data_IF_351371890706
#
_entry.id   IF_351371890706
#
_cell.length_a   1.000
_cell.length_b   1.000
_cell.length_c   1.000
_cell.angle_alpha   90.00
_cell.angle_beta   90.00
_cell.angle_gamma   90.00
#
_symmetry.space_group_name_H-M   'P 1'
#
loop_
_entity.id
_entity.type
_entity.pdbx_description
1 polymer ?
#
# COMPACT_ATOMS: atom_id res chain seq x y z
N UNK A 1 -3.16 -15.86 -2.02
CA UNK A 1 -3.15 -14.87 -3.05
C UNK A 1 -1.70 -15.19 -3.58
N UNK A 2 -1.56 -14.69 -4.71
CA UNK A 2 -0.72 -15.44 -5.90
C UNK A 2 0.13 -14.04 -6.43
N UNK A 3 1.50 -13.64 -6.33
CA UNK A 3 1.89 -12.70 -7.26
C UNK A 3 2.87 -13.33 -7.84
N UNK A 4 3.16 -12.31 -8.81
CA UNK A 4 4.41 -12.63 -10.24
C UNK A 4 5.26 -11.60 -10.16
N UNK A 5 6.20 -11.40 -10.99
CA UNK A 5 7.06 -10.03 -10.80
C UNK A 5 6.69 -10.13 -12.49
N UNK A 6 6.74 -8.38 -12.67
CA UNK A 6 6.05 -7.58 -13.79
C UNK A 6 7.14 -6.78 -14.30
N UNK A 7 7.39 -7.58 -15.36
CA UNK A 7 8.02 -6.11 -15.90
C UNK A 7 7.73 -5.12 -15.94
N UNK A 8 6.41 -4.53 -16.37
CA UNK A 8 6.11 -3.30 -15.99
C UNK A 8 6.44 -2.63 -14.78
N UNK A 9 6.41 -3.44 -13.94
CA UNK A 9 7.03 -2.56 -12.65
C UNK A 9 8.49 -1.73 -13.14
N UNK A 10 9.45 -2.36 -13.92
CA UNK A 10 10.55 -1.80 -14.23
C UNK A 10 10.72 -0.32 -14.73
N UNK A 11 9.72 -0.43 -15.21
CA UNK A 11 9.48 0.93 -16.17
C UNK A 11 8.59 2.00 -15.54
N UNK A 12 8.18 1.61 -14.42
CA UNK A 12 7.75 2.22 -12.98
C UNK A 12 8.88 3.16 -12.33
N UNK A 13 10.17 2.02 -12.33
CA UNK A 13 10.94 2.54 -11.04
C UNK A 13 11.74 3.00 -12.48
N UNK A 14 12.24 3.12 -13.65
CA UNK A 14 12.85 3.81 -14.92
C UNK A 14 12.56 5.47 -15.15
N UNK A 15 10.42 5.39 -14.75
CA UNK A 15 9.83 6.60 -15.21
C UNK A 15 10.77 7.76 -13.73
N UNK A 16 11.01 7.26 -12.41
CA UNK A 16 11.05 7.94 -11.33
C UNK A 16 12.74 8.65 -11.30
N UNK A 17 12.15 10.01 -11.30
CA UNK A 17 13.42 11.70 -11.54
C UNK A 17 14.72 11.19 -10.37
N UNK A 18 14.77 9.85 -10.17
CA UNK A 18 15.93 9.48 -9.02
C UNK A 18 16.13 7.93 -9.45
N UNK A 19 17.12 7.13 -9.32
CA UNK A 19 17.42 5.83 -9.00
C UNK A 19 17.43 5.61 -7.57
N UNK A 20 17.02 4.31 -7.82
CA UNK A 20 17.14 3.66 -6.42
C UNK A 20 18.13 3.60 -5.28
N UNK A 21 18.55 3.53 -4.56
CA UNK A 21 19.56 3.19 -3.76
C UNK A 21 19.63 1.84 -3.55
N UNK A 22 20.98 1.54 -3.09
CA UNK A 22 21.22 -0.06 -3.16
C UNK A 22 20.70 -0.74 -2.18
N UNK A 23 20.32 -0.09 -0.85
CA UNK A 23 19.31 -0.19 -0.11
C UNK A 23 17.69 -0.44 -0.03
N UNK A 24 16.97 0.61 -1.01
CA UNK A 24 16.43 0.72 -1.49
C UNK A 24 15.48 -0.61 -2.21
N UNK A 25 16.91 -0.50 -3.08
CA UNK A 25 16.80 -2.17 -3.91
C UNK A 25 16.47 -3.27 -3.63
N UNK A 26 17.54 -3.75 -2.51
CA UNK A 26 17.28 -4.54 -1.82
C UNK A 26 16.65 -5.04 -1.14
N UNK A 27 15.53 -3.75 -0.34
CA UNK A 27 14.11 -4.08 0.37
C UNK A 27 13.24 -3.97 -0.51
N UNK A 28 13.05 -3.53 -1.44
CA UNK A 28 12.33 -3.80 -2.27
C UNK A 28 11.96 -5.35 -3.21
N UNK A 29 13.48 -5.83 -3.56
CA UNK A 29 13.68 -7.42 -3.55
C UNK A 29 12.82 -8.24 -2.81
N UNK A 30 13.33 -7.81 -1.57
CA UNK A 30 13.41 -9.01 -0.47
C UNK A 30 12.13 -9.24 -0.16
N UNK A 31 11.10 -7.39 -0.61
CA UNK A 31 9.92 -7.62 -0.27
C UNK A 31 8.71 -8.68 -1.50
N UNK A 32 9.44 -8.07 -2.93
CA UNK A 32 8.61 -8.89 -3.94
C UNK A 32 8.97 -10.14 -4.11
N UNK A 33 10.22 -11.03 -3.59
CA UNK A 33 10.48 -12.42 -3.01
C UNK A 33 9.39 -12.97 -2.13
N UNK A 34 9.52 -12.00 -1.31
CA UNK A 34 7.96 -12.19 -0.24
C UNK A 34 6.64 -12.87 -0.89
N UNK A 35 6.88 -11.74 -1.17
CA UNK A 35 5.06 -11.77 -2.40
C UNK A 35 5.07 -13.07 -3.42
N UNK A 36 6.00 -12.96 -4.07
CA UNK A 36 6.25 -14.01 -5.12
C UNK A 36 6.43 -15.78 -4.68
N UNK A 37 6.57 -15.95 -3.82
CA UNK A 37 6.38 -17.03 -2.64
C UNK A 37 5.38 -17.91 -2.01
N UNK A 38 4.32 -17.09 -2.25
CA UNK A 38 3.46 -17.68 -2.16
C UNK A 38 2.68 -17.85 -0.55
N UNK A 39 4.04 -17.21 0.29
CA UNK A 39 3.32 -17.23 2.02
C UNK A 39 3.23 -16.24 2.00
N UNK A 40 2.32 -16.29 3.20
CA UNK A 40 1.91 -14.84 3.84
C UNK A 40 2.55 -13.49 4.18
N UNK A 41 3.34 -12.76 3.89
CA UNK A 41 3.88 -11.68 3.83
C UNK A 41 3.40 -10.84 5.49
N UNK A 42 4.45 -10.64 5.96
CA UNK A 42 4.25 -10.33 7.57
C UNK A 42 5.07 -9.39 7.44
N UNK A 43 6.11 -8.74 6.72
CA UNK A 43 7.33 -7.70 6.83
C UNK A 43 7.39 -6.70 7.21
N UNK A 44 7.90 -6.34 8.34
CA UNK A 44 8.50 -4.96 8.64
C UNK A 44 9.81 -4.48 7.94
N UNK A 45 9.31 -3.18 7.23
CA UNK A 45 10.33 -2.89 6.56
C UNK A 45 10.83 -1.64 7.50
N UNK A 46 12.69 -1.88 7.57
CA UNK A 46 12.81 -0.31 8.26
C UNK A 46 13.42 0.13 7.67
N UNK A 47 13.58 1.40 7.36
CA UNK A 47 14.58 2.34 6.71
C UNK A 47 14.92 3.45 7.30
N UNK A 48 15.50 4.37 6.97
CA UNK A 48 16.42 5.68 7.60
C UNK A 48 15.01 6.66 7.25
N UNK A 49 15.33 7.78 8.33
CA UNK A 49 14.35 8.60 8.44
C UNK A 49 14.32 9.67 6.89
N UNK A 50 13.01 9.59 6.48
CA UNK A 50 12.88 10.25 4.67
C UNK A 50 12.71 9.58 4.15
N UNK A 51 12.59 10.08 2.82
CA UNK A 51 11.96 9.30 1.85
C UNK A 51 12.17 8.18 1.20
N UNK A 52 13.11 7.49 1.69
CA UNK A 52 13.62 6.01 1.06
C UNK A 52 12.44 4.94 0.92
N UNK A 53 11.85 4.38 2.08
CA UNK A 53 11.01 4.13 2.48
C UNK A 53 9.68 3.99 1.79
N UNK A 54 8.92 4.96 1.54
CA UNK A 54 8.38 5.50 0.36
C UNK A 54 8.11 5.19 -0.69
N UNK A 55 8.94 4.66 -1.43
CA UNK A 55 9.23 4.37 -2.94
C UNK A 55 9.09 2.94 -2.94
N UNK A 56 9.37 2.17 -1.52
CA UNK A 56 9.18 1.47 -1.39
C UNK A 56 8.01 0.48 -1.95
N UNK A 57 7.26 1.14 -0.67
CA UNK A 57 5.95 0.94 -0.73
C UNK A 57 5.08 1.42 -2.03
N UNK A 58 5.57 1.94 -2.85
CA UNK A 58 4.70 2.72 -3.92
C UNK A 58 4.71 1.10 -4.82
N UNK A 59 6.34 0.84 -4.78
CA UNK A 59 6.72 0.09 -6.29
C UNK A 59 5.65 -1.17 -5.78
N UNK A 60 5.66 -1.61 -3.97
CA UNK A 60 5.14 -2.75 -3.89
C UNK A 60 3.35 -2.65 -4.26
N UNK A 61 3.03 -1.93 -3.71
CA UNK A 61 1.35 -1.28 -4.16
C UNK A 61 0.92 -1.47 -5.76
N UNK A 62 2.41 -0.91 -6.63
CA UNK A 62 2.01 -1.16 -8.19
C UNK A 62 1.91 -2.32 -8.34
N UNK A 63 2.99 -3.28 -7.96
CA UNK A 63 3.14 -4.90 -8.38
C UNK A 63 1.89 -5.61 -8.02
N UNK A 64 1.02 -4.98 -6.69
CA UNK A 64 0.16 -5.81 -6.45
C UNK A 64 -1.48 -5.35 -7.24
N UNK A 65 -1.09 -4.23 -8.14
CA UNK A 65 -1.92 -3.62 -8.82
C UNK A 65 -1.62 -4.22 -10.40
N UNK A 66 -0.53 -4.37 -10.82
CA UNK A 66 0.06 -5.25 -11.99
C UNK A 66 -0.70 -6.63 -11.82
N UNK A 67 -0.69 -7.11 -10.91
CA UNK A 67 -0.75 -8.56 -10.75
C UNK A 67 -2.43 -8.32 -10.92
N UNK A 68 -3.46 -7.48 -10.88
CA UNK A 68 -5.01 -7.27 -10.53
C UNK A 68 -5.41 -7.84 -9.48
N UNK A 69 -4.58 -7.49 -8.43
CA UNK A 69 -5.27 -7.43 -6.85
C UNK A 69 -5.25 -5.64 -6.72
N UNK A 70 -5.68 -4.97 -5.84
CA UNK A 70 -5.75 -3.81 -5.01
C UNK A 70 -4.86 -3.47 -3.99
N UNK A 71 -4.33 -2.61 -3.82
CA UNK A 71 -3.91 -2.19 -2.19
C UNK A 71 -4.36 -1.09 -1.72
N UNK A 72 -3.67 -1.23 -0.52
CA UNK A 72 -4.04 -0.30 0.81
C UNK A 72 -2.49 0.31 1.28
N UNK A 73 -3.09 1.75 1.27
CA UNK A 73 -1.64 2.67 2.21
C UNK A 73 -2.78 3.18 3.80
N UNK A 74 -2.73 2.76 4.69
CA UNK A 74 -2.71 3.27 6.38
C UNK A 74 -1.91 4.12 6.44
N UNK A 75 -1.96 5.41 6.88
CA UNK A 75 -1.27 6.41 7.94
C UNK A 75 -1.58 6.55 8.82
N UNK A 76 -0.75 6.85 9.75
CA UNK A 76 -1.35 7.22 11.27
C UNK A 76 -2.33 8.68 11.19
N UNK A 77 -2.13 9.31 10.43
CA UNK A 77 -2.98 10.64 10.41
C UNK A 77 -3.20 11.41 9.08
N UNK A 78 -4.88 11.95 8.78
CA UNK A 78 -4.61 12.57 7.61
C UNK A 78 -4.20 13.49 6.95
N UNK A 79 -2.87 14.19 7.43
CA UNK A 79 -2.06 14.79 6.62
C UNK A 79 -0.97 14.07 6.48
N UNK A 80 -0.61 12.91 6.99
CA UNK A 80 0.41 12.14 5.83
C UNK A 80 -0.68 11.28 5.25
N UNK A 81 -1.83 10.60 5.01
CA UNK A 81 -2.68 9.98 4.50
C UNK A 81 -2.85 10.93 2.49
N UNK A 82 -3.07 11.95 2.79
CA UNK A 82 -2.89 13.16 1.86
C UNK A 82 -1.77 13.26 1.07
N UNK A 83 -0.65 13.39 1.88
CA UNK A 83 0.81 13.41 1.56
C UNK A 83 0.95 12.13 0.48
N UNK A 84 0.80 11.20 1.30
CA UNK A 84 0.83 10.02 0.02
C UNK A 84 -0.01 9.88 -0.75
N UNK A 85 -1.38 10.58 -1.10
CA UNK A 85 -1.98 10.24 -1.96
C UNK A 85 -1.77 11.69 -2.89
N UNK A 86 -0.83 12.21 -2.99
CA UNK A 86 -0.18 13.31 -3.77
C UNK A 86 1.00 12.66 -4.51
N UNK A 87 1.48 12.22 -3.80
CA UNK A 87 3.03 11.25 -3.60
C UNK A 87 2.71 10.41 -4.92
N UNK A 88 1.98 9.52 -4.86
CA UNK A 88 1.69 8.02 -5.54
C UNK A 88 0.97 8.50 -6.58
N UNK A 89 -0.11 9.38 -6.60
CA UNK A 89 -1.02 9.75 -7.47
C UNK A 89 0.35 10.65 -8.83
N UNK A 90 0.99 11.46 -8.08
CA UNK A 90 2.15 11.90 -9.29
C UNK A 90 2.90 10.89 -9.70
N UNK A 91 3.68 9.97 -9.18
CA UNK A 91 4.30 8.49 -9.55
C UNK A 91 3.89 7.92 -10.36
N UNK A 92 2.59 7.93 -9.78
CA UNK A 92 1.98 6.42 -10.79
C UNK A 92 1.00 7.47 -11.60
N UNK A 93 1.16 8.38 -12.69
CA UNK A 93 0.03 8.95 -13.16
C UNK A 93 0.49 8.31 -14.15
N UNK A 94 1.43 7.94 -14.90
CA UNK A 94 1.75 7.28 -16.27
C UNK A 94 1.00 6.22 -16.39
N UNK A 95 0.88 5.49 -15.54
CA UNK A 95 0.20 3.52 -15.28
C UNK A 95 -1.04 3.52 -15.67
N UNK A 96 -1.68 3.89 -15.49
CA UNK A 96 -3.33 4.30 -15.53
C UNK A 96 -3.58 3.75 -14.36
N UNK A 97 -3.32 3.90 -13.40
CA UNK A 97 -3.82 3.24 -11.89
C UNK A 97 -4.55 4.11 -10.61
N UNK A 98 -5.72 3.56 -10.69
CA UNK A 98 -6.40 4.47 -9.79
C UNK A 98 -6.46 4.74 -8.40
N UNK A 99 -6.53 5.56 -8.07
CA UNK A 99 -5.92 5.65 -6.45
C UNK A 99 -7.14 6.77 -5.87
N UNK A 100 -7.58 6.59 -4.96
CA UNK A 100 -8.62 7.65 -4.11
C UNK A 100 -8.30 7.35 -2.57
N UNK A 101 -8.47 8.37 -1.69
CA UNK A 101 -8.24 8.67 -0.52
C UNK A 101 -9.74 8.46 0.75
N UNK A 102 -8.92 8.09 1.25
CA UNK A 102 -10.28 7.88 2.31
C UNK A 102 -10.24 8.05 3.61
N UNK A 103 -10.17 9.30 3.96
CA UNK A 103 -10.46 10.51 5.19
C UNK A 103 -11.60 10.60 6.39
N UNK A 104 -11.29 11.15 6.87
CA UNK A 104 -12.82 11.34 8.11
C UNK A 104 -13.32 12.86 7.50
N UNK A 105 -12.25 13.56 6.73
CA UNK A 105 -12.96 14.67 6.97
C UNK A 105 -13.68 15.09 5.44
N UNK A 106 -13.73 13.46 4.80
CA UNK A 106 -14.79 13.39 3.33
C UNK A 106 -16.10 13.86 3.78
N UNK A 107 -17.15 14.23 2.93
CA UNK A 107 -18.52 14.46 3.48
C UNK A 107 -19.07 12.63 3.30
N UNK A 108 -20.16 12.95 3.90
CA UNK A 108 -21.06 11.21 3.62
C UNK A 108 -20.80 10.85 1.81
N UNK A 109 -21.57 11.84 1.49
CA UNK A 109 -21.62 11.68 -0.25
C UNK A 109 -20.30 10.95 -0.79
N UNK A 110 -19.16 11.49 -0.55
CA UNK A 110 -17.59 11.67 -0.73
C UNK A 110 -17.37 10.33 -0.85
N UNK A 111 -17.66 9.48 0.69
CA UNK A 111 -17.02 8.57 1.32
C UNK A 111 -17.99 7.39 0.72
N UNK A 112 -18.90 7.43 0.39
CA UNK A 112 -20.12 6.64 0.27
C UNK A 112 -19.31 6.03 -1.59
N UNK A 113 -19.50 7.25 -2.17
CA UNK A 113 -18.49 7.28 -3.73
C UNK A 113 -17.34 6.30 -3.52
N UNK A 114 -16.91 6.69 -2.72
CA UNK A 114 -15.09 5.73 -2.97
C UNK A 114 -15.77 4.31 -2.25
N UNK A 115 -16.20 4.09 -1.60
CA UNK A 115 -16.55 2.83 -0.75
C UNK A 115 -17.48 2.06 -1.95
N UNK A 116 -17.66 2.40 -2.92
CA UNK A 116 -18.61 1.96 -4.23
C UNK A 116 -17.57 1.68 -5.28
N UNK A 117 -16.41 2.54 -5.39
CA UNK A 117 -15.48 2.46 -6.13
C UNK A 117 -14.07 1.32 -5.71
N UNK A 118 -14.35 0.88 -4.61
CA UNK A 118 -13.54 0.65 -4.43
C UNK A 118 -13.98 -1.12 -3.91
N UNK A 119 -15.16 -1.33 -4.06
CA UNK A 119 -15.88 -2.45 -3.79
C UNK A 119 -16.13 -3.13 -5.45
N UNK A 120 -15.96 -2.11 -6.47
CA UNK A 120 -16.12 -2.44 -7.73
C UNK A 120 -15.10 -2.63 -8.31
N UNK A 121 -13.83 -2.70 -7.75
CA UNK A 121 -12.38 -2.36 -8.45
C UNK A 121 -12.36 -1.35 -9.61
N UNK A 122 -12.91 -0.18 -9.52
CA UNK A 122 -12.58 0.96 -10.25
C UNK A 122 -11.52 1.45 -9.05
N UNK A 123 -11.12 1.51 -7.77
CA UNK A 123 -10.44 1.72 -7.44
C UNK A 123 -9.09 0.81 -7.16
N UNK A 124 -7.90 1.04 -7.95
CA UNK A 124 -6.52 -0.06 -7.37
C UNK A 124 -6.18 0.24 -6.25
N UNK A 125 -5.69 1.42 -5.81
CA UNK A 125 -5.03 1.81 -4.45
C UNK A 125 -5.75 2.44 -3.68
N UNK A 126 -5.83 2.11 -2.25
CA UNK A 126 -6.72 3.28 -1.40
C UNK A 126 -5.98 3.32 -0.22
N UNK A 127 -5.76 5.28 -0.21
CA UNK A 127 -5.01 5.58 0.83
C UNK A 127 -5.90 6.08 1.66
N UNK A 128 -5.68 6.02 3.01
CA UNK A 128 -6.23 6.79 4.11
C UNK A 128 -5.70 6.29 5.55
N UNK A 129 -6.65 6.44 6.59
CA UNK A 129 -6.37 6.40 7.99
C UNK A 129 -6.97 4.62 8.24
N UNK A 130 -7.35 5.06 9.72
CA UNK A 130 -7.99 3.93 10.11
C UNK A 130 -9.26 2.90 9.66
N UNK A 131 -9.74 4.07 8.66
CA UNK A 131 -11.15 4.07 7.84
C UNK A 131 -10.79 3.01 7.24
N UNK A 132 -9.56 2.82 6.82
CA UNK A 132 -9.89 1.80 5.82
C UNK A 132 -9.78 -0.07 6.08
N UNK A 133 -9.95 0.09 7.77
CA UNK A 133 -10.48 -1.34 8.53
C UNK A 133 -11.75 -1.03 8.89
N UNK A 134 -12.37 -0.25 8.85
CA UNK A 134 -13.66 -0.19 9.00
C UNK A 134 -14.73 -1.75 8.25
N UNK A 135 -15.98 -1.40 8.80
CA UNK A 135 -16.44 -3.01 8.10
C UNK A 135 -17.23 -2.62 7.30
N UNK A 136 -17.51 -1.06 7.18
CA UNK A 136 -18.04 -0.81 5.77
C UNK A 136 -17.42 -0.55 4.52
N UNK A 137 -15.42 -0.67 4.64
CA UNK A 137 -14.82 -0.59 3.42
C UNK A 137 -15.04 -2.04 2.97
N UNK A 138 -15.23 -2.57 1.59
CA UNK A 138 -15.19 -3.80 1.56
C UNK A 138 -14.10 -3.66 0.00
N UNK A 139 -13.42 -4.57 -0.03
CA UNK A 139 -12.29 -4.52 -1.26
C UNK A 139 -13.16 -5.52 -1.94
N UNK A 140 -12.80 -5.23 -3.50
CA UNK A 140 -12.92 -6.65 -4.62
C UNK A 140 -11.82 -7.56 -4.35
N UNK A 141 -10.58 -7.49 -4.20
CA UNK A 141 -9.77 -8.39 -4.28
C UNK A 141 -8.31 -7.71 -3.54
N UNK A 142 -8.42 -7.60 -2.19
CA UNK A 142 -7.00 -6.59 -1.91
C UNK A 142 -6.21 -7.65 -1.30
N UNK A 143 -4.94 -7.50 -2.17
CA UNK A 143 -3.43 -8.05 -2.59
C UNK A 143 -2.66 -8.04 -1.20
N UNK A 144 -2.67 -6.12 -1.35
CA UNK A 144 -1.47 -5.68 -0.04
C UNK A 144 -1.90 -4.64 1.06
N UNK A 145 -1.40 -4.50 1.87
CA UNK A 145 -1.86 -3.67 3.01
C UNK A 145 -0.57 -2.73 3.29
N UNK A 146 -0.17 -2.03 2.97
CA UNK A 146 1.51 -1.20 3.41
C UNK A 146 0.24 -0.08 4.81
N UNK A 147 1.27 -0.64 5.90
CA UNK A 147 1.07 0.57 7.07
C UNK A 147 1.88 1.82 7.32
N UNK A 148 1.98 2.94 7.35
CA UNK A 148 2.69 3.96 7.18
C UNK A 148 3.06 4.12 9.02
N UNK A 149 4.83 3.95 9.50
CA UNK A 149 5.19 4.21 10.84
C UNK A 149 4.72 2.50 11.79
N UNK A 150 4.59 3.26 12.84
CA UNK A 150 4.61 2.15 13.80
C UNK A 150 2.91 2.13 14.65
N UNK A 151 2.15 2.10 13.53
CA UNK A 151 1.12 2.34 13.99
C UNK A 151 0.63 0.61 14.31
N UNK A 152 0.39 0.86 15.71
CA UNK A 152 -0.03 -0.67 16.74
C UNK A 152 -1.19 -1.28 15.83
N UNK A 153 -0.47 -2.23 15.29
CA UNK A 153 -1.27 -3.11 14.45
C UNK A 153 -1.81 -4.13 15.40
N UNK A 154 -2.51 -4.58 16.47
CA UNK A 154 -2.97 -5.33 16.96
C UNK A 154 -3.59 -6.53 16.22
N UNK A 155 -3.61 -7.61 17.15
CA UNK A 155 -4.34 -8.71 16.18
C UNK A 155 -5.77 -8.88 16.00
N UNK A 156 -6.49 -8.09 16.89
CA UNK A 156 -7.99 -7.47 16.18
C UNK A 156 -7.62 -6.85 14.67
N UNK A 157 -6.93 -5.81 14.18
CA UNK A 157 -6.40 -5.34 13.27
C UNK A 157 -6.46 -6.31 12.21
N UNK A 158 -5.06 -6.90 12.30
CA UNK A 158 -4.97 -7.91 11.48
C UNK A 158 -6.04 -8.79 10.93
N UNK A 159 -6.93 -9.56 11.94
CA UNK A 159 -7.93 -10.33 11.70
C UNK A 159 -9.15 -9.58 11.12
N UNK A 160 -9.37 -8.42 10.99
CA UNK A 160 -9.82 -7.59 10.85
C UNK A 160 -9.80 -7.45 8.96
N UNK A 161 -8.24 -6.92 8.58
CA UNK A 161 -7.70 -7.08 7.47
C UNK A 161 -8.06 -8.36 6.37
N UNK A 162 -7.70 -9.57 7.19
CA UNK A 162 -7.87 -11.02 6.83
C UNK A 162 -9.37 -11.04 6.40
N UNK A 163 -10.14 -10.43 6.71
CA UNK A 163 -11.69 -10.89 6.41
C UNK A 163 -11.95 -10.04 4.98
N UNK A 164 -11.23 -8.70 4.79
CA UNK A 164 -11.32 -7.90 3.23
C UNK A 164 -10.54 -8.03 2.57
N UNK A 165 -9.73 -9.26 2.33
CA UNK A 165 -9.33 -10.02 1.20
C UNK A 165 -8.88 -11.57 1.16
N UNK A 166 -8.48 -12.36 0.69
CA UNK A 166 -8.17 -13.50 1.04
C UNK A 166 -6.48 -13.78 1.68
N UNK A 167 -6.50 -13.08 2.61
CA UNK A 167 -5.25 -12.54 3.34
C UNK A 167 -4.46 -12.12 2.91
N UNK A 168 -4.37 -10.85 2.44
CA UNK A 168 -3.85 -9.83 1.98
C UNK A 168 -2.56 -10.17 2.61
N UNK A 169 -1.47 -9.54 1.68
CA UNK A 169 0.12 -9.50 2.78
C UNK A 169 -0.10 -8.10 3.14
N UNK A 170 0.88 -8.08 4.53
CA UNK A 170 1.07 -6.64 5.12
C UNK A 170 2.49 -6.67 5.54
N UNK A 171 2.83 -5.36 4.77
CA UNK A 171 3.99 -4.89 5.44
C UNK A 171 3.89 -3.31 5.87
N UNK A 172 4.39 -3.38 7.21
CA UNK A 172 4.90 -2.27 7.86
C UNK A 172 5.93 -1.49 7.65
N UNK A 173 5.73 -0.68 7.73
CA UNK A 173 6.89 0.59 7.43
C UNK A 173 7.51 1.45 8.72
N UNK A 174 8.51 1.43 9.05
CA UNK A 174 9.00 2.20 10.31
C UNK A 174 9.99 3.27 9.93
N UNK A 175 9.74 4.23 10.66
CA UNK A 175 10.83 5.02 10.13
C UNK A 175 11.81 5.02 11.88
N UNK A 176 11.71 4.54 12.08
CA UNK A 176 12.77 4.07 13.83
C UNK A 176 13.08 3.06 13.69
N UNK A 177 14.59 2.67 13.54
CA UNK A 177 15.35 1.65 13.87
C UNK A 177 14.97 1.29 15.31
N UNK A 178 14.59 -0.17 14.95
CA UNK A 178 14.13 -0.94 16.15
C UNK A 178 15.60 -0.86 17.17
N UNK A 179 15.17 -0.48 18.45
CA UNK A 179 16.32 -0.58 19.46
C UNK A 179 16.80 -1.89 19.48
N UNK A 180 17.75 -2.22 19.96
CA UNK A 180 18.71 -3.56 19.86
C UNK A 180 18.92 -3.86 21.13
#
# INVERSE_FOLDING_TARGET
IKFEKKEKLNDIIKSLPFNLTNAQSRALNEVIDDMVSENMMNRLVQGDVGSGKTIVAVLVLALSVLNGYQGALMAPTEILARQHYESLTQTLAPFDINIDLLVGSLTKKQKEKVLEKIKNHETDILIGTHALIEDNVEFDNLGVVVTDEQHRFGVRQRAKLSTKGNNPDILVMTATPIPR
#
